data_IF_893050567159
#
_entry.id   IF_893050567159
#
_cell.length_a   1.000
_cell.length_b   1.000
_cell.length_c   1.000
_cell.angle_alpha   90.00
_cell.angle_beta   90.00
_cell.angle_gamma   90.00
#
_symmetry.space_group_name_H-M   'P 1'
#
loop_
_entity.id
_entity.type
_entity.pdbx_description
1 polymer ?
#
# COMPACT_ATOMS: atom_id res chain seq x y z
N UNK A 1 0.44 -2.75 9.50
CA UNK A 1 2.16 -2.68 9.06
C UNK A 1 2.68 -3.71 8.58
N UNK A 2 3.15 -4.45 9.28
CA UNK A 2 3.48 -5.71 9.18
C UNK A 2 3.86 -6.51 7.48
N UNK A 3 1.88 -6.60 7.73
CA UNK A 3 1.31 -7.59 6.05
C UNK A 3 1.73 -6.66 5.12
N UNK A 4 1.36 -5.11 5.56
CA UNK A 4 1.57 -4.55 4.13
C UNK A 4 2.88 -4.38 3.61
N UNK A 5 4.16 -4.39 4.51
CA UNK A 5 5.54 -4.70 3.81
C UNK A 5 5.59 -5.98 3.67
N UNK A 6 5.27 -7.06 3.88
CA UNK A 6 5.43 -8.47 3.68
C UNK A 6 4.79 -8.47 2.08
N UNK A 7 3.40 -7.60 2.01
CA UNK A 7 2.90 -8.30 1.13
C UNK A 7 3.52 -7.09 -0.72
N UNK A 8 4.18 -6.10 0.06
CA UNK A 8 5.32 -5.65 -1.02
C UNK A 8 7.03 -6.43 -1.27
N UNK A 9 7.20 -7.20 -0.37
CA UNK A 9 8.22 -7.75 -0.22
C UNK A 9 7.85 -9.44 -1.75
N UNK A 10 7.00 -9.59 -0.96
CA UNK A 10 6.29 -10.92 -1.42
C UNK A 10 5.86 -10.58 -3.29
N UNK A 11 5.68 -9.66 -3.28
CA UNK A 11 4.44 -8.77 -4.65
C UNK A 11 3.21 -9.57 -4.62
N UNK A 12 2.28 -9.95 -3.69
CA UNK A 12 0.91 -10.70 -2.77
C UNK A 12 0.23 -9.11 -3.22
N UNK A 13 -0.73 -8.55 -4.04
CA UNK A 13 -1.63 -8.12 -4.83
C UNK A 13 -3.01 -8.97 -3.01
N UNK A 14 -3.11 -9.75 -3.12
CA UNK A 14 -4.60 -10.12 -2.38
C UNK A 14 -4.17 -9.97 -0.94
N UNK A 15 -3.07 -10.35 -0.61
CA UNK A 15 -2.38 -10.12 0.35
C UNK A 15 -2.32 -8.24 1.17
N UNK A 16 -2.35 -7.21 -0.17
CA UNK A 16 -2.02 -6.38 0.31
C UNK A 16 -3.76 -5.71 0.03
N UNK A 17 -4.42 -6.02 -0.45
CA UNK A 17 -6.08 -5.45 -0.57
C UNK A 17 -6.91 -6.41 0.32
N UNK A 18 -6.43 -6.92 0.98
CA UNK A 18 -7.38 -7.55 2.22
C UNK A 18 -7.15 -6.83 3.62
N UNK A 19 -6.18 -5.80 2.86
CA UNK A 19 -6.24 -4.83 4.39
C UNK A 19 -6.80 -3.43 4.41
N UNK A 20 -7.55 -3.02 3.47
CA UNK A 20 -8.05 -2.27 2.92
C UNK A 20 -9.61 -2.79 3.12
N UNK A 21 -10.66 -1.66 3.91
CA UNK A 21 -11.83 -1.95 3.67
C UNK A 21 -12.31 -0.92 2.39
N UNK A 22 -13.24 -1.17 1.75
CA UNK A 22 -14.28 -1.36 0.69
C UNK A 22 -14.80 0.48 0.22
N UNK A 23 -14.44 1.40 1.25
CA UNK A 23 -14.33 3.08 1.21
C UNK A 23 -12.66 3.11 1.35
N UNK A 24 -11.46 2.47 1.68
CA UNK A 24 -10.45 2.86 1.70
C UNK A 24 -9.90 3.89 1.50
N UNK A 25 -8.83 4.86 1.64
CA UNK A 25 -8.54 5.84 0.65
C UNK A 25 -6.52 5.75 0.84
N UNK A 26 -5.81 5.51 -0.64
CA UNK A 26 -4.55 5.32 -0.80
C UNK A 26 -4.08 6.80 -1.23
N UNK A 27 -3.09 7.32 -0.85
CA UNK A 27 -2.63 8.96 -1.48
C UNK A 27 -1.34 8.83 -1.71
N UNK A 28 -0.85 8.49 -2.45
CA UNK A 28 0.49 8.53 -3.12
C UNK A 28 0.87 9.10 -3.90
N UNK A 29 1.86 10.36 -4.13
CA UNK A 29 2.17 11.15 -3.22
C UNK A 29 1.55 11.88 -2.55
N UNK A 30 1.83 12.35 -1.06
CA UNK A 30 1.03 13.37 -0.16
C UNK A 30 0.26 14.34 -0.89
N UNK A 31 -0.93 14.83 -1.43
CA UNK A 31 -1.51 15.61 -1.59
C UNK A 31 -1.45 15.79 -2.76
N UNK A 32 -1.37 14.27 -3.27
CA UNK A 32 -1.96 13.92 -4.70
C UNK A 32 -3.41 12.91 -4.42
N UNK A 33 -4.06 13.04 -6.02
CA UNK A 33 -5.56 12.41 -6.07
C UNK A 33 -5.47 11.02 -5.28
N UNK A 34 -6.13 11.30 -4.48
CA UNK A 34 -6.02 9.82 -4.02
C UNK A 34 -6.85 8.45 -4.46
N UNK A 35 -6.46 7.34 -4.71
CA UNK A 35 -7.10 6.53 -4.96
C UNK A 35 -8.01 6.04 -3.85
N UNK A 36 -9.70 5.94 -4.48
CA UNK A 36 -10.33 5.85 -3.15
C UNK A 36 -11.06 4.38 -3.68
N UNK A 37 -10.86 3.65 -2.91
CA UNK A 37 -11.62 2.00 -2.81
C UNK A 37 -11.09 1.17 -3.41
N UNK A 38 -11.05 -0.36 -3.24
CA UNK A 38 -11.05 -1.44 -3.50
C UNK A 38 -10.03 -1.67 -5.00
N UNK A 39 -11.24 -1.19 -6.18
CA UNK A 39 -10.43 -1.24 -7.30
C UNK A 39 -9.55 -0.30 -7.95
N UNK A 40 -9.94 1.17 -7.44
CA UNK A 40 -8.64 1.84 -7.79
C UNK A 40 -7.44 1.85 -6.82
N UNK A 41 -7.51 0.98 -5.72
CA UNK A 41 -5.92 1.19 -4.87
C UNK A 41 -5.42 -0.48 -5.76
N UNK A 42 -6.27 -1.35 -6.21
CA UNK A 42 -5.84 -2.20 -6.66
C UNK A 42 -4.93 -2.30 -8.44
N UNK A 43 -5.22 -0.91 -9.38
CA UNK A 43 -5.19 -0.24 -10.25
C UNK A 43 -4.02 0.48 -10.31
N UNK A 44 -3.55 0.83 -8.71
CA UNK A 44 -2.30 1.91 -8.40
C UNK A 44 -1.11 0.42 -8.22
N UNK A 45 -1.51 -0.42 -7.41
CA UNK A 45 -0.57 -1.64 -7.20
C UNK A 45 -0.27 -1.93 -8.40
N UNK A 46 -0.82 -2.45 -9.73
CA UNK A 46 -0.50 -2.88 -10.97
C UNK A 46 0.26 -2.03 -11.56
N UNK A 47 0.10 -0.63 -11.29
CA UNK A 47 0.81 0.28 -12.27
C UNK A 47 2.37 0.49 -11.08
N UNK A 48 2.30 0.35 -9.95
CA UNK A 48 3.82 0.40 -9.15
C UNK A 48 4.28 -0.70 -9.41
N UNK A 49 4.02 -2.03 -9.69
CA UNK A 49 4.79 -2.85 -10.32
C UNK A 49 4.60 -3.55 -11.78
N UNK A 50 4.25 -2.80 -12.93
CA UNK A 50 4.20 -3.04 -14.10
C UNK A 50 6.20 -2.79 -15.11
N UNK A 51 6.75 -2.06 -13.75
CA UNK A 51 7.91 -1.39 -14.17
C UNK A 51 9.36 -2.43 -13.39
N UNK A 52 9.97 -3.31 -14.19
CA UNK A 52 10.64 -3.52 -13.14
C UNK A 52 11.82 -2.90 -12.81
N UNK A 53 11.60 -1.49 -13.21
CA UNK A 53 12.85 -0.56 -13.21
C UNK A 53 12.66 0.36 -11.93
N UNK A 54 11.21 0.24 -11.77
CA UNK A 54 10.65 0.55 -10.26
C UNK A 54 10.61 -0.49 -8.90
N UNK A 55 11.53 -1.27 -8.89
CA UNK A 55 11.42 -1.91 -7.45
C UNK A 55 11.63 -1.18 -6.08
N UNK A 56 10.68 -0.76 -5.58
CA UNK A 56 10.43 -0.59 -3.90
C UNK A 56 10.57 -1.27 -3.21
N UNK A 57 11.42 -1.37 -2.44
CA UNK A 57 11.35 -2.31 -0.96
C UNK A 57 11.47 -1.72 -0.03
N UNK A 58 10.46 -1.47 0.63
CA UNK A 58 10.09 -1.22 1.59
C UNK A 58 10.84 -1.59 2.83
N UNK A 59 11.51 -0.57 3.75
CA UNK A 59 11.91 -0.71 5.32
C UNK A 59 11.59 -0.37 6.03
N UNK A 60 11.08 -0.73 7.33
CA UNK A 60 10.74 -0.25 8.08
C UNK A 60 11.89 -0.01 8.97
N UNK A 61 11.95 1.53 9.52
CA UNK A 61 12.53 1.73 10.28
C UNK A 61 12.44 1.87 11.59
N UNK A 62 11.28 2.53 11.85
CA UNK A 62 10.61 2.54 12.81
C UNK A 62 8.78 2.27 13.28
N UNK A 63 8.61 1.48 14.22
CA UNK A 63 7.15 1.34 14.25
C UNK A 63 6.47 2.26 15.11
N UNK A 64 5.50 3.41 15.16
CA UNK A 64 4.76 4.47 16.30
C UNK A 64 3.19 3.81 16.01
N UNK A 65 2.40 3.52 16.85
CA UNK A 65 1.26 3.34 17.21
C UNK A 65 0.76 4.77 18.11
N UNK A 66 -0.51 5.11 17.97
CA UNK A 66 -1.00 5.95 18.39
C UNK A 66 -2.36 5.82 18.04
N UNK A 67 -3.33 5.21 19.22
CA UNK A 67 -4.32 4.70 18.66
C UNK A 67 -5.06 3.73 17.54
N UNK A 68 -5.58 4.28 16.84
CA UNK A 68 -6.02 3.56 15.23
C UNK A 68 -5.36 3.80 14.29
N UNK A 69 -4.18 4.54 14.62
CA UNK A 69 -3.05 5.25 13.76
C UNK A 69 -1.52 4.55 13.99
N UNK A 70 -0.90 3.87 12.88
CA UNK A 70 0.35 3.92 12.88
C UNK A 70 1.38 4.23 11.38
N UNK A 71 2.42 4.85 11.80
CA UNK A 71 3.08 5.22 11.65
C UNK A 71 4.38 4.73 10.90
#
# INVERSE_FOLDING_TARGET
VQRYFKAWEENDKDSLLALFEENSVWEDPVGSEPNVGLEQISAFWDQAHNDDSNKMQPVIQKEIYLGNEAL
#
